data_IF_107984126347
#
_entry.id   IF_107984126347
#
_cell.length_a   1.000
_cell.length_b   1.000
_cell.length_c   1.000
_cell.angle_alpha   90.00
_cell.angle_beta   90.00
_cell.angle_gamma   90.00
#
_symmetry.space_group_name_H-M   'P 1'
#
loop_
_entity.id
_entity.type
_entity.pdbx_description
1 polymer ?
#
# COMPACT_ATOMS: atom_id res chain seq x y z
N UNK A 1 -4.95 11.11 9.71
CA UNK A 1 -5.13 10.29 8.50
C UNK A 1 -3.82 9.70 8.46
N UNK A 2 -3.91 8.16 8.26
CA UNK A 2 -2.24 7.55 8.10
C UNK A 2 -1.91 7.49 6.88
N UNK A 3 -0.74 8.26 6.60
CA UNK A 3 -0.23 8.44 5.57
C UNK A 3 0.26 7.02 4.78
N UNK A 4 0.53 7.21 3.46
CA UNK A 4 1.04 5.62 3.19
C UNK A 4 2.50 5.18 3.03
N UNK A 5 3.67 6.87 3.69
CA UNK A 5 4.73 6.79 4.52
C UNK A 5 4.57 5.61 5.54
N UNK A 6 3.88 5.68 6.09
CA UNK A 6 3.91 4.46 7.14
C UNK A 6 4.23 3.59 7.31
N UNK A 7 4.12 2.78 5.85
CA UNK A 7 4.50 1.77 4.85
C UNK A 7 5.87 1.57 5.35
N UNK A 8 6.41 2.71 5.27
CA UNK A 8 7.91 2.66 5.27
C UNK A 8 8.33 1.85 6.23
N UNK A 9 8.05 2.25 8.14
CA UNK A 9 8.09 1.57 9.00
C UNK A 9 7.95 -0.08 9.12
N UNK A 10 7.36 -0.30 8.33
CA UNK A 10 6.61 -1.96 8.45
C UNK A 10 7.75 -2.75 6.90
N UNK A 11 8.73 -2.02 6.52
CA UNK A 11 9.46 -2.57 5.81
C UNK A 11 9.11 -2.68 4.07
N UNK A 12 8.10 -1.95 4.04
CA UNK A 12 7.57 -1.62 2.08
C UNK A 12 8.63 -0.40 1.90
N UNK A 13 9.25 -1.04 0.51
CA UNK A 13 10.57 0.00 0.22
C UNK A 13 9.56 1.58 -0.28
N UNK A 14 10.44 2.39 -0.15
CA UNK A 14 9.71 3.82 -0.74
C UNK A 14 9.84 4.08 -2.20
N UNK A 15 10.19 3.10 -3.02
CA UNK A 15 9.67 2.92 -3.99
C UNK A 15 8.70 2.36 -4.60
N UNK A 16 7.82 1.32 -3.99
CA UNK A 16 6.87 1.02 -3.89
C UNK A 16 5.76 1.73 -3.37
N UNK A 17 5.81 2.59 -2.50
CA UNK A 17 4.97 3.65 -1.88
C UNK A 17 4.83 4.87 -2.63
N UNK A 18 6.05 5.37 -3.50
CA UNK A 18 6.30 6.08 -4.68
C UNK A 18 5.09 5.92 -6.26
N UNK A 19 5.36 4.56 -6.30
CA UNK A 19 4.28 3.82 -7.50
C UNK A 19 3.37 4.27 -6.44
N UNK A 20 2.96 3.81 -6.04
CA UNK A 20 1.28 3.77 -4.89
C UNK A 20 0.71 5.61 -5.34
N UNK A 21 1.84 6.35 -4.37
CA UNK A 21 1.33 7.86 -4.57
C UNK A 21 1.38 8.83 -5.98
N UNK A 22 2.03 7.83 -7.12
CA UNK A 22 1.93 8.48 -8.35
C UNK A 22 0.99 7.44 -8.95
N UNK A 23 0.00 6.77 -8.38
CA UNK A 23 -1.13 6.35 -9.13
C UNK A 23 -2.45 7.01 -8.31
N UNK A 24 -2.00 7.67 -7.55
CA UNK A 24 -3.05 8.83 -6.57
C UNK A 24 -3.93 8.15 -4.97
N UNK A 25 -2.96 7.43 -5.06
CA UNK A 25 -2.89 6.39 -3.75
C UNK A 25 -1.99 7.15 -2.45
N UNK A 26 -2.60 7.93 -1.63
CA UNK A 26 -1.74 9.02 -0.58
C UNK A 26 -1.77 8.58 0.52
N UNK A 27 -3.09 7.75 1.06
CA UNK A 27 -3.29 6.98 2.18
C UNK A 27 -3.24 5.30 2.83
N UNK A 28 -3.21 5.25 3.71
CA UNK A 28 -3.80 3.66 3.70
C UNK A 28 -5.18 3.51 3.98
N UNK A 29 -5.62 4.44 4.49
CA UNK A 29 -7.34 4.23 3.62
C UNK A 29 -7.79 3.64 2.63
N UNK A 30 -7.29 4.36 1.92
CA UNK A 30 -7.24 4.04 -0.23
C UNK A 30 -6.60 3.19 -0.61
N UNK A 31 -5.60 2.75 0.54
CA UNK A 31 -4.64 1.23 -0.21
C UNK A 31 -6.03 0.45 0.66
N UNK A 32 -6.59 0.24 1.79
CA UNK A 32 -7.24 -0.51 2.14
C UNK A 32 -8.82 -0.96 1.13
N UNK A 33 -9.95 -0.06 0.99
CA UNK A 33 -10.64 0.58 0.16
C UNK A 33 -10.16 -0.26 -1.40
N UNK A 34 -9.12 0.11 -1.86
CA UNK A 34 -8.25 -0.07 -3.22
C UNK A 34 -8.40 -2.18 -3.04
N UNK A 35 -8.88 -2.84 -4.54
CA UNK A 35 -8.86 -3.77 -4.17
C UNK A 35 -7.19 -4.23 -4.73
N UNK A 36 -7.33 -5.50 -4.40
CA UNK A 36 -5.61 -6.59 -5.10
C UNK A 36 -5.34 -6.03 -6.57
N UNK A 37 -7.14 -6.51 -7.23
CA UNK A 37 -6.62 -6.18 -8.41
C UNK A 37 -6.08 -4.80 -9.10
N UNK A 38 -7.02 -3.55 -8.47
CA UNK A 38 -5.96 -2.18 -8.65
C UNK A 38 -5.09 -2.34 -8.43
N UNK A 39 -4.31 -2.31 -7.36
CA UNK A 39 -2.81 -2.23 -7.07
C UNK A 39 -2.17 -3.49 -7.91
N UNK A 40 -2.30 -4.28 -8.38
CA UNK A 40 -1.79 -5.33 -9.33
C UNK A 40 -1.90 -4.68 -10.89
N UNK A 41 -2.60 -3.43 -10.92
CA UNK A 41 -2.52 -2.36 -12.30
C UNK A 41 -1.55 -1.58 -12.60
N UNK A 42 -0.60 -1.16 -10.98
CA UNK A 42 0.42 -0.15 -10.78
C UNK A 42 1.71 -0.66 -11.41
N UNK A 43 2.25 0.00 -12.64
CA UNK A 43 3.15 -0.35 -13.46
C UNK A 43 4.57 -1.13 -11.96
N UNK A 44 5.14 -1.80 -12.26
CA UNK A 44 6.01 -2.17 -11.65
C UNK A 44 5.98 -2.59 -10.26
N UNK A 45 4.65 -2.69 -9.50
CA UNK A 45 4.18 -3.36 -8.71
C UNK A 45 3.82 -4.86 -8.63
N UNK A 46 3.93 -5.92 -8.42
CA UNK A 46 4.50 -7.55 -8.40
C UNK A 46 3.18 -8.15 -7.72
N UNK A 47 2.46 -9.38 -7.93
CA UNK A 47 1.55 -9.27 -6.64
C UNK A 47 1.74 -10.03 -5.83
N UNK A 48 3.50 -10.16 -5.15
CA UNK A 48 3.94 -10.68 -4.74
C UNK A 48 3.97 -9.39 -3.01
N UNK A 49 4.35 -7.74 -3.35
CA UNK A 49 4.29 -6.94 -3.29
C UNK A 49 2.66 -6.41 -2.74
N UNK A 50 2.37 -6.47 -3.69
CA UNK A 50 0.45 -6.16 -3.62
C UNK A 50 0.14 -7.02 -2.35
N UNK A 51 0.05 -8.38 -1.89
CA UNK A 51 0.40 -9.25 -1.22
C UNK A 51 0.31 -8.42 0.58
N UNK A 52 2.04 -8.19 0.07
CA UNK A 52 2.56 -7.74 1.40
C UNK A 52 2.05 -6.54 1.94
N UNK A 53 1.85 -5.76 1.50
CA UNK A 53 1.08 -4.08 1.23
C UNK A 53 -0.43 -4.74 1.82
N UNK A 54 -0.89 -5.15 1.43
CA UNK A 54 -2.72 -5.45 1.80
C UNK A 54 -2.29 -6.10 2.84
N UNK A 55 -1.44 -7.34 3.25
CA UNK A 55 -1.41 -7.76 4.78
C UNK A 55 -0.81 -6.58 5.59
N UNK A 56 -0.10 -6.15 5.57
CA UNK A 56 0.53 -4.64 6.32
C UNK A 56 -0.63 -3.95 6.68
N UNK A 57 -1.19 -3.36 6.10
CA UNK A 57 -2.54 -2.49 6.27
C UNK A 57 -3.38 -3.02 6.38
N UNK A 58 -3.95 -4.04 6.27
CA UNK A 58 -4.97 -5.04 6.94
C UNK A 58 -4.11 -5.10 8.61
N UNK A 59 -3.11 -5.40 9.10
CA UNK A 59 -2.50 -5.56 9.66
C UNK A 59 -2.72 -4.31 11.35
N UNK A 60 -2.08 -3.07 10.29
CA UNK A 60 -2.47 -1.38 10.72
C UNK A 60 -3.73 -1.32 11.20
N UNK A 61 -4.89 -1.41 10.46
CA UNK A 61 -6.11 -0.84 10.50
C UNK A 61 -6.97 -1.97 11.78
N UNK A 62 -6.04 -2.70 12.44
CA UNK A 62 -7.01 -3.82 13.31
C UNK A 62 -6.52 -3.27 14.84
N UNK A 63 -5.17 -2.43 14.43
CA UNK A 63 -4.87 -2.11 15.81
C UNK A 63 -4.88 -0.39 16.39
N UNK A 64 -6.16 -0.01 15.16
CA UNK A 64 -6.31 1.53 15.48
C UNK A 64 -7.90 1.25 16.10
#
# INVERSE_FOLDING_TARGET
ILDVDELQSHGINVSDINKLKSNGICTIKAIQMTTKRNLAKVKGLSETKVDKIKEVVGTMMVNI
#
